data_IF_331856462149
#
_entry.id   IF_331856462149
#
_cell.length_a   1.000
_cell.length_b   1.000
_cell.length_c   1.000
_cell.angle_alpha   90.00
_cell.angle_beta   90.00
_cell.angle_gamma   90.00
#
_symmetry.space_group_name_H-M   'P 1'
#
loop_
_entity.id
_entity.type
_entity.pdbx_description
1 polymer ?
#
# COMPACT_ATOMS: atom_id res chain seq x y z
N UNK A 1 1.44 -5.78 -11.76
CA UNK A 1 1.73 -4.67 -11.04
C UNK A 1 2.76 -4.29 -10.85
N UNK A 2 3.31 -2.86 -10.62
CA UNK A 2 4.74 -2.53 -10.70
C UNK A 2 4.83 -3.08 -9.44
N UNK A 3 6.15 -3.63 -8.57
CA UNK A 3 6.89 -3.42 -7.89
C UNK A 3 7.38 -2.64 -7.69
N UNK A 4 6.87 -1.72 -6.63
CA UNK A 4 8.02 -0.61 -6.24
C UNK A 4 9.07 -1.10 -4.93
N UNK A 5 8.46 -1.40 -3.85
CA UNK A 5 8.85 -1.79 -3.34
C UNK A 5 8.40 -2.93 -1.91
N UNK A 6 9.09 -4.04 -1.49
CA UNK A 6 8.68 -5.25 -0.52
C UNK A 6 7.19 -5.06 0.26
N UNK A 7 7.08 -3.87 1.29
CA UNK A 7 6.13 -3.35 1.63
C UNK A 7 4.74 -2.80 1.21
N UNK A 8 5.21 -1.62 0.48
CA UNK A 8 4.05 -1.66 -1.01
C UNK A 8 3.46 -3.15 -1.53
N UNK A 9 4.67 -3.82 -2.16
CA UNK A 9 4.03 -5.64 -2.92
C UNK A 9 3.38 -6.23 -1.49
N UNK A 10 3.94 -6.05 -0.28
CA UNK A 10 2.48 -6.84 0.78
C UNK A 10 1.57 -6.40 0.43
N UNK A 11 1.26 -5.03 0.71
CA UNK A 11 0.04 -4.70 0.34
C UNK A 11 -1.29 -4.76 -0.19
N UNK A 12 -0.04 -4.59 -1.65
CA UNK A 12 -0.79 -4.84 -2.94
C UNK A 12 -1.35 -6.16 -3.21
N UNK A 13 -0.60 -7.49 -2.50
CA UNK A 13 -1.39 -8.82 -2.67
C UNK A 13 -2.48 -9.01 -1.98
N UNK A 14 -2.90 -8.09 -0.86
CA UNK A 14 -3.95 -8.60 -0.42
C UNK A 14 -4.82 -7.47 -1.05
N UNK A 15 -5.47 -7.03 -2.04
CA UNK A 15 -6.03 -6.18 -2.95
C UNK A 15 -6.46 -6.72 -4.51
N UNK A 16 -7.65 -7.37 -4.46
CA UNK A 16 -7.22 -7.51 -6.16
C UNK A 16 -7.55 -6.38 -6.92
N UNK A 17 -6.97 -6.22 -7.72
CA UNK A 17 -7.24 -4.99 -8.71
C UNK A 17 -8.70 -4.97 -8.99
N UNK A 18 -9.62 -4.24 -8.38
CA UNK A 18 -11.24 -4.23 -9.25
C UNK A 18 -10.96 -2.40 -9.61
N UNK A 19 -9.92 -2.30 -10.75
CA UNK A 19 -10.49 -0.67 -11.80
C UNK A 19 -12.16 -0.52 -11.56
N UNK A 20 -12.33 0.45 -11.06
CA UNK A 20 -14.24 0.42 -11.55
C UNK A 20 -14.32 0.45 -12.96
N UNK A 21 -16.00 -0.18 -13.04
CA UNK A 21 -16.37 0.04 -14.56
C UNK A 21 -15.93 1.29 -15.02
N UNK A 22 -16.18 2.15 -14.06
CA UNK A 22 -16.08 3.39 -14.67
C UNK A 22 -14.91 4.27 -15.24
N UNK A 23 -13.41 3.76 -14.06
CA UNK A 23 -12.23 4.17 -14.71
C UNK A 23 -12.03 3.66 -15.62
N UNK A 24 -11.85 2.60 -16.05
CA UNK A 24 -11.70 1.47 -17.07
C UNK A 24 -12.47 2.24 -18.58
N UNK A 25 -13.58 3.19 -18.17
CA UNK A 25 -14.25 2.83 -19.52
C UNK A 25 -13.70 4.38 -19.84
N UNK A 26 -13.27 5.65 -18.57
CA UNK A 26 -12.81 6.82 -18.99
C UNK A 26 -10.98 6.64 -19.97
N UNK A 27 -10.37 5.56 -18.95
CA UNK A 27 -9.18 5.23 -20.04
C UNK A 27 -9.31 4.57 -21.37
N UNK A 28 -10.43 3.97 -21.84
CA UNK A 28 -10.48 3.16 -22.88
C UNK A 28 -11.18 4.64 -23.78
N UNK A 29 -12.15 5.51 -23.14
CA UNK A 29 -12.41 6.74 -24.25
C UNK A 29 -11.27 7.40 -24.40
N UNK A 30 -10.35 7.61 -23.14
CA UNK A 30 -9.28 8.51 -23.89
C UNK A 30 -8.34 8.07 -24.87
N UNK A 31 -8.40 6.86 -24.87
CA UNK A 31 -6.98 5.87 -25.92
C UNK A 31 -7.76 5.59 -26.93
N UNK A 32 -9.02 5.63 -27.26
CA UNK A 32 -10.16 5.87 -28.29
C UNK A 32 -10.16 6.89 -29.18
N UNK A 33 -10.23 8.21 -28.12
CA UNK A 33 -9.97 9.54 -28.48
C UNK A 33 -8.70 10.07 -29.18
N UNK A 34 -7.18 9.21 -28.86
CA UNK A 34 -6.20 9.60 -29.51
C UNK A 34 -5.89 8.77 -30.50
N UNK A 35 -6.51 7.70 -30.57
CA UNK A 35 -6.29 6.50 -31.76
C UNK A 35 -7.14 7.27 -33.27
N UNK A 36 -8.01 8.14 -32.71
CA UNK A 36 -9.40 8.49 -34.40
C UNK A 36 -8.75 9.92 -34.58
N UNK A 37 -7.91 10.57 -33.80
CA UNK A 37 -7.31 12.22 -34.22
C UNK A 37 -6.21 11.69 -35.49
N UNK A 38 -5.62 10.61 -35.57
CA UNK A 38 -4.73 10.25 -36.22
C UNK A 38 -5.40 9.30 -37.65
N UNK A 39 -7.02 9.47 -37.89
CA UNK A 39 -7.81 9.16 -39.19
C UNK A 39 -8.86 10.05 -39.57
N UNK A 40 -8.67 11.07 -39.46
CA UNK A 40 -10.09 11.65 -39.41
C UNK A 40 -10.00 12.37 -40.89
N UNK A 41 -10.77 12.20 -41.91
CA UNK A 41 -11.35 12.76 -43.40
C UNK A 41 -11.72 13.84 -42.78
N UNK A 42 -11.38 14.99 -43.62
CA UNK A 42 -12.12 16.22 -43.82
C UNK A 42 -12.72 15.92 -45.10
N UNK A 43 -14.16 16.88 -44.43
CA UNK A 43 -14.97 17.25 -45.82
C UNK A 43 -15.27 18.77 -46.03
N UNK A 44 -15.46 19.14 -47.19
CA UNK A 44 -16.17 20.38 -47.22
C UNK A 44 -17.44 20.71 -47.17
N UNK A 45 -17.81 21.64 -46.00
CA UNK A 45 -19.27 22.00 -45.63
C UNK A 45 -19.09 23.61 -46.68
N UNK A 46 -20.76 23.54 -47.40
CA UNK A 46 -20.93 24.92 -47.60
C UNK A 46 -21.93 24.75 -47.00
N UNK A 47 -21.46 26.44 -46.35
CA UNK A 47 -22.80 27.08 -45.43
C UNK A 47 -23.68 27.82 -46.73
N UNK A 48 -25.00 27.84 -46.57
CA UNK A 48 -25.74 29.01 -47.97
C UNK A 48 -25.56 30.30 -47.37
N UNK A 49 -24.82 31.33 -47.96
CA UNK A 49 -25.61 32.59 -47.68
C UNK A 49 -26.84 33.04 -47.14
N UNK A 50 -27.01 33.53 -46.25
CA UNK A 50 -28.00 34.48 -45.63
C UNK A 50 -27.88 35.53 -46.03
N UNK A 51 -28.79 36.00 -47.25
CA UNK A 51 -28.72 37.61 -47.33
C UNK A 51 -27.97 37.95 -48.88
N UNK A 52 -27.64 38.71 -48.69
CA UNK A 52 -26.43 39.48 -49.52
C UNK A 52 -24.95 39.04 -49.25
N UNK A 53 -24.55 38.25 -48.68
CA UNK A 53 -22.96 38.07 -48.15
C UNK A 53 -23.16 36.43 -49.67
N UNK A 54 -21.65 36.12 -49.39
CA UNK A 54 -21.16 34.99 -50.49
C UNK A 54 -21.35 33.78 -49.77
N UNK A 55 -21.47 32.82 -50.17
CA UNK A 55 -21.07 31.35 -49.92
C UNK A 55 -19.89 31.17 -48.99
N UNK A 56 -19.97 30.43 -47.86
CA UNK A 56 -18.62 30.35 -46.90
C UNK A 56 -17.83 28.84 -46.94
N UNK A 57 -17.07 28.09 -47.70
CA UNK A 57 -17.28 26.96 -47.66
C UNK A 57 -15.77 26.44 -46.70
N UNK A 58 -16.06 26.23 -46.05
CA UNK A 58 -15.14 25.25 -44.28
C UNK A 58 -14.53 24.35 -44.44
N UNK A 59 -13.72 23.12 -44.33
CA UNK A 59 -13.01 22.60 -44.30
C UNK A 59 -13.49 21.57 -42.61
N UNK A 60 -14.22 21.09 -42.76
CA UNK A 60 -14.66 20.38 -40.89
C UNK A 60 -14.24 18.78 -41.20
N UNK A 61 -13.77 18.93 -40.01
CA UNK A 61 -13.43 17.30 -39.78
C UNK A 61 -15.18 16.79 -39.25
N UNK A 62 -15.50 15.14 -40.12
CA UNK A 62 -16.51 15.05 -40.08
C UNK A 62 -16.69 14.08 -38.52
N UNK A 63 -17.51 14.83 -37.81
CA UNK A 63 -18.07 14.39 -36.38
C UNK A 63 -19.04 13.40 -36.49
N UNK A 64 -18.54 11.85 -36.68
CA UNK A 64 -19.14 10.70 -36.93
C UNK A 64 -19.07 10.06 -35.33
N UNK A 65 -20.61 10.44 -34.82
CA UNK A 65 -20.73 10.12 -33.64
C UNK A 65 -21.39 8.66 -33.64
N UNK A 66 -20.28 7.86 -33.43
CA UNK A 66 -20.43 6.43 -32.97
C UNK A 66 -20.36 5.81 -31.72
N UNK A 67 -22.20 5.33 -31.54
CA UNK A 67 -22.27 4.68 -30.74
C UNK A 67 -21.39 3.19 -30.82
N UNK A 68 -20.38 3.56 -30.26
CA UNK A 68 -19.44 1.87 -29.99
C UNK A 68 -19.89 1.38 -28.63
N UNK A 69 -20.00 0.35 -28.28
CA UNK A 69 -20.45 -0.90 -27.32
C UNK A 69 -19.14 -0.06 -26.50
N UNK A 70 -19.14 0.56 -25.44
CA UNK A 70 -17.72 0.72 -24.64
C UNK A 70 -16.87 -0.28 -24.06
N UNK A 71 -17.23 -1.78 -24.55
CA UNK A 71 -16.91 -2.96 -23.61
C UNK A 71 -15.99 -3.24 -25.07
N UNK A 72 -14.81 -4.01 -25.58
CA UNK A 72 -14.66 -4.66 -26.46
C UNK A 72 -13.95 -6.15 -25.83
N UNK A 73 -13.90 -6.05 -24.14
CA UNK A 73 -13.45 -7.60 -23.69
C UNK A 73 -14.78 -7.73 -22.51
N UNK A 74 -14.98 -9.01 -22.48
CA UNK A 74 -15.74 -9.50 -21.36
C UNK A 74 -14.87 -9.03 -20.03
N UNK A 75 -15.81 -8.94 -18.80
CA UNK A 75 -15.24 -8.70 -17.65
C UNK A 75 -14.46 -9.96 -17.76
N UNK A 76 -12.94 -9.56 -17.22
CA UNK A 76 -12.20 -10.96 -16.83
C UNK A 76 -11.51 -11.57 -17.56
N UNK A 77 -11.12 -11.14 -19.20
CA UNK A 77 -9.99 -11.91 -19.67
C UNK A 77 -8.92 -10.43 -20.18
N UNK A 78 -8.39 -9.76 -19.35
CA UNK A 78 -7.31 -9.44 -19.37
C UNK A 78 -6.11 -9.82 -19.38
N UNK A 79 -5.18 -9.99 -20.08
CA UNK A 79 -3.66 -10.96 -19.66
C UNK A 79 -3.02 -9.98 -18.84
N UNK A 80 -3.26 -8.32 -18.63
CA UNK A 80 -2.79 -7.72 -17.26
C UNK A 80 -3.56 -7.98 -16.01
N UNK A 81 -4.87 -8.36 -15.68
CA UNK A 81 -5.34 -8.71 -14.47
C UNK A 81 -4.90 -9.96 -14.19
N UNK A 82 -4.50 -10.81 -15.26
CA UNK A 82 -4.42 -12.28 -15.09
C UNK A 82 -2.26 -12.68 -14.39
N UNK A 83 -1.97 -11.36 -15.21
CA UNK A 83 -0.62 -11.29 -14.96
C UNK A 83 -0.50 -10.70 -13.20
N UNK A 84 -0.81 -9.25 -12.95
CA UNK A 84 -1.49 -9.37 -11.23
C UNK A 84 -1.92 -9.96 -10.53
N UNK A 85 -2.93 -11.26 -10.97
CA UNK A 85 -3.11 -11.63 -10.20
C UNK A 85 -1.63 -13.32 -9.72
N UNK A 86 -1.18 -13.40 -10.62
CA UNK A 86 -0.15 -14.48 -10.92
C UNK A 86 0.54 -13.68 -10.01
N UNK A 87 1.22 -12.42 -10.46
CA UNK A 87 1.86 -11.84 -9.21
C UNK A 87 1.46 -11.58 -7.63
N UNK A 88 0.33 -11.83 -7.46
CA UNK A 88 -0.44 -11.16 -6.23
C UNK A 88 0.12 -13.08 -5.09
N UNK A 89 -0.60 -13.95 -6.22
CA UNK A 89 -0.10 -15.44 -5.86
C UNK A 89 1.52 -15.49 -5.70
N UNK A 90 2.28 -15.13 -6.34
CA UNK A 90 3.52 -15.36 -6.08
C UNK A 90 4.07 -14.74 -4.78
N UNK A 91 3.61 -13.02 -4.57
CA UNK A 91 4.18 -12.54 -3.25
C UNK A 91 3.13 -13.41 -1.78
N UNK A 92 1.96 -13.85 -1.86
CA UNK A 92 0.92 -14.59 -1.31
C UNK A 92 1.95 -15.61 -0.97
N UNK A 93 2.80 -16.55 -1.75
CA UNK A 93 3.34 -17.76 -1.97
C UNK A 93 4.83 -17.52 -1.02
N UNK A 94 5.45 -16.49 -1.36
CA UNK A 94 6.68 -15.73 -0.32
C UNK A 94 6.42 -15.29 0.57
N UNK A 95 5.32 -14.84 1.11
CA UNK A 95 5.02 -14.93 2.31
C UNK A 95 4.67 -15.84 3.55
N UNK A 96 4.06 -16.70 2.86
CA UNK A 96 3.88 -18.68 3.10
C UNK A 96 5.10 -19.30 3.77
N UNK A 97 6.50 -18.47 3.36
CA UNK A 97 7.50 -19.38 3.75
C UNK A 97 8.28 -18.64 4.89
N UNK A 98 7.67 -18.03 5.15
CA UNK A 98 8.48 -17.11 6.77
C UNK A 98 7.25 -17.84 7.54
N UNK A 99 7.98 -17.92 9.24
CA UNK A 99 7.66 -18.18 10.18
C UNK A 99 6.23 -17.93 10.78
N UNK A 100 5.21 -18.83 11.43
CA UNK A 100 3.59 -17.61 11.17
C UNK A 100 3.62 -16.89 12.06
N UNK A 101 4.92 -16.60 13.11
CA UNK A 101 4.74 -15.24 13.89
C UNK A 101 5.16 -13.89 13.08
N UNK A 102 6.36 -14.31 12.05
CA UNK A 102 6.23 -13.48 11.64
C UNK A 102 5.40 -13.20 10.41
N UNK A 103 5.02 -13.48 9.71
CA UNK A 103 3.58 -13.77 9.40
C UNK A 103 2.59 -12.74 9.51
N UNK A 104 2.41 -13.05 10.74
CA UNK A 104 1.09 -11.71 11.40
C UNK A 104 1.39 -11.32 12.22
N UNK A 105 3.01 -10.89 12.13
CA UNK A 105 3.58 -9.16 12.41
C UNK A 105 3.58 -8.60 11.03
N UNK A 106 4.05 -9.08 10.04
CA UNK A 106 3.67 -8.66 8.40
C UNK A 106 2.37 -7.93 7.95
N UNK A 107 1.38 -8.98 8.64
CA UNK A 107 0.12 -8.53 8.59
C UNK A 107 -0.05 -7.27 9.56
N UNK A 108 0.38 -7.55 10.76
CA UNK A 108 -0.10 -6.03 11.34
C UNK A 108 0.66 -5.14 10.93
N UNK A 109 1.52 -4.78 10.38
CA UNK A 109 1.81 -3.48 9.43
C UNK A 109 1.30 -3.26 8.33
N UNK A 110 0.85 -4.21 7.13
CA UNK A 110 0.85 -4.37 6.03
C UNK A 110 -0.39 -4.46 5.16
N UNK A 111 -1.11 -5.48 6.44
CA UNK A 111 -2.59 -5.93 5.75
C UNK A 111 -3.85 -5.16 6.07
N UNK A 112 -4.50 -4.91 5.46
CA UNK A 112 -5.28 -3.67 4.94
C UNK A 112 -6.45 -4.18 5.70
N UNK A 113 -6.94 -5.25 5.75
CA UNK A 113 -8.14 -5.90 7.34
C UNK A 113 -7.30 -6.38 8.61
N UNK A 114 -6.74 -4.97 9.50
CA UNK A 114 -6.26 -5.63 10.60
C UNK A 114 -6.85 -6.46 11.54
N UNK A 115 -6.51 -7.16 12.49
CA UNK A 115 -7.23 -8.18 13.34
C UNK A 115 -6.92 -7.73 14.45
N UNK A 116 -7.31 -8.40 15.73
CA UNK A 116 -6.61 -8.19 17.07
C UNK A 116 -5.76 -9.33 17.04
N UNK A 117 -5.84 -10.46 16.71
CA UNK A 117 -5.14 -11.90 16.42
C UNK A 117 -3.27 -11.13 16.07
N UNK A 118 -3.87 -10.25 14.62
CA UNK A 118 -2.46 -9.54 14.24
C UNK A 118 -1.54 -9.03 15.54
N UNK A 119 -2.55 -7.85 16.05
CA UNK A 119 -1.89 -7.44 17.38
C UNK A 119 -1.29 -8.10 18.49
N UNK A 120 -2.50 -9.03 19.24
CA UNK A 120 -1.37 -9.89 19.84
C UNK A 120 -0.29 -10.70 19.56
N UNK A 121 -0.56 -11.20 18.51
CA UNK A 121 0.76 -12.34 18.00
C UNK A 121 1.90 -11.37 17.32
N UNK A 122 1.81 -9.89 16.90
CA UNK A 122 3.21 -9.12 17.21
C UNK A 122 3.22 -8.52 18.28
N UNK A 123 2.75 -7.96 19.30
CA UNK A 123 3.27 -7.86 20.76
C UNK A 123 3.77 -9.09 21.34
N UNK A 124 3.32 -10.54 21.10
CA UNK A 124 4.20 -11.50 21.92
C UNK A 124 5.28 -12.25 20.88
N UNK A 125 5.43 -11.81 19.52
CA UNK A 125 7.03 -12.04 19.38
C UNK A 125 7.91 -11.00 19.34
N UNK A 126 7.41 -9.93 19.41
CA UNK A 126 8.42 -8.71 19.99
C UNK A 126 8.99 -8.69 21.23
N UNK A 127 8.03 -9.13 22.20
CA UNK A 127 8.01 -9.54 23.43
C UNK A 127 8.88 -10.34 23.60
N UNK A 128 8.85 -11.72 23.09
CA UNK A 128 9.93 -12.72 22.87
C UNK A 128 11.49 -12.52 22.55
N UNK A 129 11.04 -11.46 21.26
CA UNK A 129 12.84 -11.28 20.59
C UNK A 129 13.47 -10.38 22.00
N UNK A 130 12.74 -9.51 22.26
CA UNK A 130 13.22 -8.15 23.40
C UNK A 130 13.85 -8.42 24.59
N UNK A 131 13.75 -9.97 24.70
CA UNK A 131 14.42 -10.57 25.82
C UNK A 131 14.23 -9.67 27.49
N UNK A 132 13.26 -8.88 27.74
CA UNK A 132 12.45 -8.34 28.75
C UNK A 132 13.51 -8.13 30.20
N UNK A 133 14.13 -7.15 30.39
CA UNK A 133 15.06 -7.53 31.92
C UNK A 133 14.56 -7.53 32.89
N UNK A 134 15.08 -8.36 33.79
CA UNK A 134 14.12 -8.95 35.45
C UNK A 134 13.71 -7.72 35.71
N UNK A 135 12.89 -7.01 35.37
CA UNK A 135 11.95 -5.84 36.25
C UNK A 135 10.99 -6.78 37.64
N UNK A 136 11.12 -4.81 38.34
CA UNK A 136 9.89 -5.85 39.33
C UNK A 136 8.39 -5.64 38.72
N UNK A 137 7.45 -6.00 39.40
CA UNK A 137 6.10 -6.41 39.23
C UNK A 137 5.60 -5.56 38.65
N UNK A 138 6.00 -4.02 39.43
CA UNK A 138 4.80 -2.83 38.64
C UNK A 138 6.02 -2.49 37.30
N UNK A 139 6.96 -2.44 37.13
CA UNK A 139 7.75 -1.93 35.93
C UNK A 139 7.67 -3.11 34.73
N UNK A 140 7.30 -4.27 34.96
CA UNK A 140 7.79 -5.02 34.16
C UNK A 140 6.41 -5.10 33.35
N UNK A 141 4.93 -4.55 33.99
CA UNK A 141 3.55 -4.26 33.66
C UNK A 141 3.66 -3.06 32.79
N UNK A 142 4.68 -2.03 33.16
CA UNK A 142 4.62 -0.88 31.96
C UNK A 142 5.59 -1.34 30.85
N UNK A 143 6.57 -2.12 30.61
CA UNK A 143 7.17 -2.41 29.91
C UNK A 143 6.93 -3.14 28.75
N UNK A 144 6.09 -4.25 29.56
CA UNK A 144 5.16 -5.15 28.22
C UNK A 144 4.06 -3.78 27.81
N UNK A 145 3.09 -2.97 28.22
CA UNK A 145 2.53 -1.95 27.52
C UNK A 145 3.20 -0.97 26.62
N UNK A 146 4.77 -0.58 26.81
CA UNK A 146 5.72 0.05 25.80
C UNK A 146 6.06 -0.71 24.51
N UNK A 147 6.06 -2.07 25.01
CA UNK A 147 5.99 -3.17 23.38
C UNK A 147 4.72 -2.75 22.48
N UNK A 148 3.60 -2.19 23.11
CA UNK A 148 2.70 -2.02 21.76
C UNK A 148 2.59 -0.92 21.90
N UNK A 149 2.83 0.75 22.42
CA UNK A 149 3.03 1.28 21.96
C UNK A 149 4.54 1.67 21.13
N UNK A 150 5.84 0.97 21.01
CA UNK A 150 6.67 0.59 20.19
C UNK A 150 6.32 0.73 18.78
N UNK A 151 5.25 -0.62 18.56
CA UNK A 151 5.04 -1.39 17.65
C UNK A 151 4.27 -0.30 17.07
N UNK A 152 3.16 0.53 17.89
CA UNK A 152 2.53 1.59 16.65
C UNK A 152 3.07 2.91 16.37
N UNK A 153 4.43 3.06 17.26
CA UNK A 153 4.87 4.01 16.57
C UNK A 153 5.66 3.85 15.31
N UNK A 154 6.27 2.45 15.31
CA UNK A 154 6.92 2.35 14.36
C UNK A 154 6.04 1.60 13.03
N UNK A 155 4.63 1.47 13.51
CA UNK A 155 3.78 1.35 11.94
C UNK A 155 3.40 2.75 11.49
N UNK A 156 3.05 3.63 12.77
CA UNK A 156 3.31 5.07 11.90
C UNK A 156 4.40 5.73 11.01
N UNK A 157 5.81 5.47 11.31
CA UNK A 157 7.19 5.72 10.79
C UNK A 157 6.85 4.92 9.52
N UNK A 158 6.26 3.73 9.34
CA UNK A 158 5.99 3.00 8.11
C UNK A 158 5.71 3.71 6.76
N UNK A 159 4.48 4.09 7.32
CA UNK A 159 3.42 5.00 6.61
C UNK A 159 3.81 6.24 6.59
N UNK A 160 5.13 6.96 6.83
CA UNK A 160 5.76 8.37 6.61
C UNK A 160 5.40 9.19 7.86
N UNK A 161 4.95 8.59 8.72
CA UNK A 161 4.33 9.67 10.24
C UNK A 161 5.78 9.92 11.15
N UNK A 162 5.80 11.20 11.61
CA UNK A 162 7.07 11.11 12.79
C UNK A 162 7.10 10.09 13.96
N UNK A 163 8.16 9.56 14.33
CA UNK A 163 8.50 8.95 15.19
C UNK A 163 8.01 9.50 16.47
N UNK A 164 7.51 8.66 16.96
CA UNK A 164 6.79 9.21 18.42
C UNK A 164 7.77 9.67 19.61
N UNK A 165 7.13 10.47 20.15
CA UNK A 165 8.12 11.54 21.54
C UNK A 165 7.72 11.07 22.44
N UNK A 166 8.54 11.08 23.41
CA UNK A 166 8.02 10.51 25.13
C UNK A 166 6.45 11.35 25.60
N UNK A 167 6.60 12.32 25.30
CA UNK A 167 4.94 13.07 25.62
C UNK A 167 4.08 12.06 25.00
N UNK A 168 4.44 11.92 23.47
CA UNK A 168 2.74 11.37 22.95
C UNK A 168 2.73 9.65 23.36
N UNK A 169 3.94 9.41 23.83
CA UNK A 169 4.04 8.28 24.57
C UNK A 169 3.40 7.78 25.71
N UNK A 170 3.63 8.86 26.56
CA UNK A 170 2.92 9.22 27.76
C UNK A 170 1.80 8.96 28.22
N UNK A 171 1.05 10.00 26.60
CA UNK A 171 -0.13 10.13 27.07
C UNK A 171 -1.23 9.13 26.00
N UNK A 172 -0.27 8.74 25.18
CA UNK A 172 -0.72 7.22 24.75
C UNK A 172 -1.04 5.96 26.24
N UNK A 173 0.02 5.83 26.20
CA UNK A 173 0.14 4.95 27.90
C UNK A 173 -1.07 5.18 28.58
N UNK A 174 -1.49 6.59 29.26
CA UNK A 174 -2.50 6.73 29.49
C UNK A 174 -3.88 6.66 28.69
N UNK A 175 -3.82 7.03 28.19
CA UNK A 175 -5.20 6.66 27.10
C UNK A 175 -5.59 5.47 27.08
N UNK A 176 -4.93 4.66 26.67
CA UNK A 176 -5.27 3.20 26.08
C UNK A 176 -5.14 1.94 27.28
N UNK A 177 -4.32 2.40 28.51
CA UNK A 177 -3.97 1.40 29.64
C UNK A 177 -4.11 2.11 31.19
N UNK A 178 -4.12 2.92 30.56
CA UNK A 178 -4.87 3.80 32.20
C UNK A 178 -3.38 4.12 33.37
N UNK A 179 -2.35 4.15 33.01
CA UNK A 179 -1.01 3.87 33.36
C UNK A 179 0.10 5.30 32.70
N UNK A 180 -0.15 5.60 34.02
CA UNK A 180 1.25 7.29 34.22
C UNK A 180 2.54 7.10 33.51
N UNK A 181 2.75 7.45 32.94
CA UNK A 181 4.71 7.35 32.78
C UNK A 181 5.39 8.89 32.89
N UNK A 182 5.97 9.24 33.48
CA UNK A 182 6.66 10.55 33.62
C UNK A 182 7.34 11.04 32.13
N UNK A 183 7.20 12.21 31.19
CA UNK A 183 7.75 12.29 30.19
C UNK A 183 9.50 13.01 30.80
N UNK A 184 9.61 13.28 31.55
CA UNK A 184 10.40 14.56 32.34
C UNK A 184 11.69 13.04 32.33
N UNK A 185 11.16 12.19 33.21
CA UNK A 185 12.45 10.79 33.44
C UNK A 185 12.74 9.94 32.93
N UNK A 186 12.37 9.99 31.42
CA UNK A 186 12.12 9.02 30.24
C UNK A 186 13.75 8.87 30.06
N UNK A 187 14.78 9.65 29.72
CA UNK A 187 15.74 9.17 29.85
C UNK A 187 16.42 8.18 30.68
N UNK A 188 16.35 8.43 31.84
CA UNK A 188 17.11 7.52 32.79
C UNK A 188 15.91 6.26 32.81
N UNK A 189 14.54 6.31 33.02
CA UNK A 189 13.80 4.99 33.28
C UNK A 189 13.09 3.77 31.50
N UNK A 190 13.49 4.59 30.60
CA UNK A 190 12.94 4.22 29.54
C UNK A 190 13.42 4.06 27.42
N UNK A 191 14.46 4.89 27.76
CA UNK A 191 14.87 5.48 26.89
C UNK A 191 15.83 4.42 26.03
N UNK A 192 16.45 3.43 26.88
CA UNK A 192 17.44 2.20 26.91
C UNK A 192 16.48 0.94 26.00
N UNK A 193 15.02 0.83 27.04
CA UNK A 193 14.13 -0.11 26.47
C UNK A 193 13.53 0.34 24.98
N UNK A 194 13.16 1.68 24.96
CA UNK A 194 12.67 2.12 23.59
C UNK A 194 13.48 1.74 22.37
N UNK A 195 14.58 2.25 22.85
CA UNK A 195 15.51 1.72 21.28
C UNK A 195 15.82 0.56 21.25
N UNK A 196 15.75 0.18 22.23
CA UNK A 196 16.40 -1.69 22.07
C UNK A 196 15.46 -1.91 21.07
N UNK A 197 13.72 -1.63 21.80
CA UNK A 197 12.54 -2.14 21.14
C UNK A 197 12.25 -2.16 19.67
N UNK A 198 13.28 -0.50 19.46
CA UNK A 198 12.66 -0.56 18.24
C UNK A 198 13.75 -0.83 16.92
N UNK A 199 14.86 -1.03 18.00
CA UNK A 199 15.73 -2.16 16.86
C UNK A 199 15.20 -3.72 16.71
N UNK A 200 14.75 -4.56 17.93
CA UNK A 200 14.29 -5.56 17.43
C UNK A 200 12.77 -5.40 16.36
N UNK A 201 12.29 -4.61 16.22
CA UNK A 201 10.81 -4.32 15.83
C UNK A 201 11.29 -4.38 14.32
N UNK A 202 12.60 -3.26 13.96
CA UNK A 202 13.25 -3.40 12.60
C UNK A 202 13.49 -4.50 12.47
N UNK A 203 14.30 -5.29 12.89
CA UNK A 203 14.89 -6.46 12.82
C UNK A 203 13.88 -7.65 12.33
N UNK A 204 12.91 -7.43 13.04
CA UNK A 204 11.48 -8.37 12.35
C UNK A 204 10.61 -7.88 10.79
N UNK A 205 10.92 -6.74 11.41
CA UNK A 205 10.47 -6.09 9.69
C UNK A 205 11.22 -6.75 8.78
N UNK A 206 12.44 -6.61 8.63
CA UNK A 206 13.58 -6.55 7.21
C UNK A 206 13.11 -8.53 7.55
N UNK A 207 13.19 -9.09 8.37
CA UNK A 207 12.86 -10.80 8.38
C UNK A 207 11.81 -10.86 7.93
N UNK A 208 10.61 -10.07 7.78
CA UNK A 208 8.94 -10.48 7.11
C UNK A 208 9.32 -9.83 5.41
N UNK A 209 9.87 -8.34 5.31
CA UNK A 209 10.51 -8.17 4.19
C UNK A 209 11.05 -8.86 3.00
N UNK A 210 12.13 -9.95 3.68
CA UNK A 210 13.00 -10.40 3.03
C UNK A 210 12.77 -11.20 2.08
N UNK A 211 11.60 -11.92 1.90
CA UNK A 211 11.42 -13.48 1.05
C UNK A 211 10.26 -12.52 0.42
N UNK A 212 9.76 -11.59 0.25
CA UNK A 212 9.10 -10.49 -0.91
C UNK A 212 10.13 -9.72 -2.03
N UNK A 213 11.27 -9.11 -0.81
CA UNK A 213 12.42 -8.30 -1.78
C UNK A 213 12.86 -9.45 -2.67
N UNK A 214 13.53 -10.81 -2.50
CA UNK A 214 14.13 -11.56 -3.19
C UNK A 214 13.57 -11.73 -4.36
N UNK A 215 11.80 -12.06 -3.95
CA UNK A 215 11.04 -12.51 -5.29
C UNK A 215 11.19 -10.74 -6.23
N UNK A 216 11.24 -9.65 -5.35
CA UNK A 216 10.66 -8.43 -6.56
C UNK A 216 11.81 -8.32 -7.24
N UNK A 217 13.59 -8.70 -6.81
CA UNK A 217 14.33 -8.74 -7.54
C UNK A 217 14.93 -9.93 -8.75
N UNK A 218 14.01 -11.36 -8.01
CA UNK A 218 14.36 -11.78 -9.38
C UNK A 218 13.28 -11.71 -10.56
N UNK A 219 11.71 -11.35 -10.28
CA UNK A 219 11.32 -10.94 -11.38
C UNK A 219 11.89 -9.81 -12.25
N UNK A 220 12.90 -8.62 -11.63
CA UNK A 220 13.45 -7.79 -12.31
C UNK A 220 15.02 -8.16 -12.97
N UNK A 221 15.44 -8.96 -12.50
CA UNK A 221 16.33 -9.79 -13.62
C UNK A 221 15.86 -10.45 -14.72
N UNK A 222 14.85 -11.42 -14.38
CA UNK A 222 13.71 -12.39 -15.51
C UNK A 222 13.45 -11.09 -16.42
N UNK A 223 13.18 -9.95 -16.18
CA UNK A 223 12.61 -8.74 -17.54
C UNK A 223 13.75 -8.25 -18.24
N UNK A 224 15.16 -8.33 -17.81
CA UNK A 224 16.26 -7.86 -18.41
C UNK A 224 16.98 -8.92 -19.21
N UNK A 225 16.54 -10.23 -18.90
CA UNK A 225 17.09 -11.01 -19.25
C UNK A 225 16.15 -11.74 -21.35
#
# INVERSE_FOLDING_TARGET
MKLIGARQAWTDSQHESKASISAVAIDSAKSATIARRARARQHEVVFAAMGEDKEERIKVARQKISISETRRTPIGRSTARAAHLTMMGKVQRAIGTLPFQVQQFGHFLYHPCLTMQHVMNAVLLITAKAQLPDLTSAKRVKAQYLVTLALQSYKAEVTGAAEWGPARVAAEMNAFFGVSIEPKHWNRDWLDLWESLKAVIKEVDLEAQSPVWQLIHAEKEESAA
#
